data_IF_302129346898
#
_entry.id   IF_302129346898
#
_cell.length_a   1.000
_cell.length_b   1.000
_cell.length_c   1.000
_cell.angle_alpha   90.00
_cell.angle_beta   90.00
_cell.angle_gamma   90.00
#
_symmetry.space_group_name_H-M   'P 1'
#
loop_
_entity.id
_entity.type
_entity.pdbx_description
1 polymer ?
#
# COMPACT_ATOMS: atom_id res chain seq x y z
N UNK A 1 -39.30 34.34 11.94
CA UNK A 1 -39.31 34.66 10.49
C UNK A 1 -37.59 35.16 10.14
N UNK A 2 -36.75 36.37 10.80
CA UNK A 2 -35.79 36.92 10.24
C UNK A 2 -34.26 35.61 10.14
N UNK A 3 -34.52 34.88 11.20
CA UNK A 3 -33.33 33.64 11.07
C UNK A 3 -33.99 32.65 10.23
N UNK A 4 -35.03 32.08 10.31
CA UNK A 4 -35.06 31.06 9.24
C UNK A 4 -34.68 31.66 7.73
N UNK A 5 -35.33 33.08 7.24
CA UNK A 5 -34.91 33.40 6.09
C UNK A 5 -33.17 33.30 5.87
N UNK A 6 -32.62 33.72 7.05
CA UNK A 6 -30.69 33.60 6.75
C UNK A 6 -30.70 32.34 6.77
N UNK A 7 -31.48 30.95 7.52
CA UNK A 7 -30.75 30.09 7.40
C UNK A 7 -30.98 29.44 6.14
N UNK A 8 -32.22 29.48 5.15
CA UNK A 8 -32.41 28.86 3.94
C UNK A 8 -32.03 29.62 2.81
N UNK A 9 -31.01 31.18 3.48
CA UNK A 9 -30.23 31.74 2.05
C UNK A 9 -28.71 30.90 2.54
N UNK A 10 -28.14 30.36 3.31
CA UNK A 10 -27.25 29.40 3.73
C UNK A 10 -27.15 28.38 3.11
N UNK A 11 -28.31 27.48 3.42
CA UNK A 11 -28.23 26.50 2.38
C UNK A 11 -28.70 26.33 1.06
N UNK A 12 -29.09 27.27 0.47
CA UNK A 12 -29.18 27.76 -0.79
C UNK A 12 -27.55 28.40 -1.37
N UNK A 13 -26.87 28.86 -0.96
CA UNK A 13 -25.26 29.19 -1.05
C UNK A 13 -24.93 27.76 -0.81
N UNK A 14 -25.03 26.82 -0.06
CA UNK A 14 -24.22 25.80 0.03
C UNK A 14 -24.52 24.81 -0.91
N UNK A 15 -25.97 24.57 -1.34
CA UNK A 15 -26.29 23.70 -2.66
C UNK A 15 -25.21 24.53 -3.85
N UNK A 16 -25.61 25.64 -4.17
CA UNK A 16 -25.15 26.28 -5.32
C UNK A 16 -23.28 25.48 -5.36
N UNK A 17 -22.93 26.14 -4.10
CA UNK A 17 -21.97 25.32 -4.43
C UNK A 17 -21.13 24.45 -4.55
N UNK A 18 -22.17 23.14 -4.29
CA UNK A 18 -22.69 22.05 -4.24
C UNK A 18 -22.54 21.63 -5.35
N UNK A 19 -23.54 22.45 -6.14
CA UNK A 19 -23.90 22.08 -8.25
C UNK A 19 -22.73 22.23 -8.53
N UNK A 20 -21.60 23.83 -8.67
CA UNK A 20 -20.90 23.90 -9.05
C UNK A 20 -19.67 22.87 -9.11
N UNK A 21 -19.24 22.39 -7.68
CA UNK A 21 -18.53 21.42 -7.75
C UNK A 21 -18.23 20.17 -8.54
N UNK A 22 -20.11 19.85 -8.44
CA UNK A 22 -20.59 18.56 -9.17
C UNK A 22 -20.27 18.26 -10.56
N UNK A 23 -20.38 19.67 -11.29
CA UNK A 23 -20.85 19.84 -12.55
C UNK A 23 -18.86 20.54 -13.12
N UNK A 24 -18.23 21.79 -12.16
CA UNK A 24 -16.73 21.39 -12.87
C UNK A 24 -15.81 20.33 -12.10
N UNK A 25 -16.58 19.22 -12.54
CA UNK A 25 -15.26 18.44 -12.93
C UNK A 25 -14.74 18.81 -14.37
N UNK A 26 -13.17 19.15 -14.13
CA UNK A 26 -12.34 19.52 -15.49
C UNK A 26 -12.52 17.81 -15.97
N UNK A 27 -12.58 17.43 -17.30
CA UNK A 27 -12.44 16.37 -18.13
C UNK A 27 -11.16 16.19 -18.11
N UNK A 28 -10.02 17.17 -17.96
CA UNK A 28 -8.99 16.87 -17.74
C UNK A 28 -8.11 16.47 -16.51
N UNK A 29 -9.10 15.82 -15.36
CA UNK A 29 -8.90 14.59 -14.64
C UNK A 29 -9.29 13.47 -15.52
N UNK A 30 -8.40 13.49 -16.47
CA UNK A 30 -7.88 11.78 -16.68
C UNK A 30 -7.14 11.13 -15.94
N UNK A 31 -7.41 9.87 -14.95
CA UNK A 31 -6.93 9.44 -14.48
C UNK A 31 -5.30 9.03 -15.47
N UNK A 32 -4.02 9.59 -14.82
CA UNK A 32 -2.79 9.43 -15.77
C UNK A 32 -2.57 7.75 -16.46
N UNK A 33 -3.71 7.55 -16.77
CA UNK A 33 -3.69 5.15 -17.53
C UNK A 33 -4.67 5.47 -18.50
N UNK A 34 -5.80 6.71 -18.74
CA UNK A 34 -6.70 7.01 -19.89
C UNK A 34 -6.41 7.80 -20.91
N UNK A 35 -6.17 7.73 -22.12
CA UNK A 35 -5.75 8.00 -23.17
C UNK A 35 -7.27 9.26 -24.09
N UNK A 36 -6.78 10.02 -24.34
CA UNK A 36 -7.76 11.18 -24.58
C UNK A 36 -9.18 10.99 -25.21
N UNK A 37 -9.32 9.60 -25.76
CA UNK A 37 -10.36 9.84 -26.37
C UNK A 37 -11.35 8.50 -26.45
N UNK A 38 -10.84 7.41 -25.22
CA UNK A 38 -11.73 6.26 -24.27
C UNK A 38 -11.89 4.94 -25.13
N UNK A 39 -11.94 5.25 -26.60
CA UNK A 39 -11.35 4.05 -27.15
C UNK A 39 -9.92 3.65 -27.74
N UNK A 40 -9.07 3.47 -27.07
CA UNK A 40 -7.88 2.96 -27.19
C UNK A 40 -7.79 1.29 -26.76
N UNK A 41 -7.69 0.50 -27.50
CA UNK A 41 -7.11 -0.55 -27.44
C UNK A 41 -5.47 -0.85 -26.96
N UNK A 42 -5.30 -0.72 -25.81
CA UNK A 42 -4.16 -0.47 -25.18
C UNK A 42 -4.00 -2.29 -24.81
N UNK A 43 -2.33 -2.90 -25.56
CA UNK A 43 -2.23 -4.06 -24.77
C UNK A 43 -1.87 -3.66 -23.39
N UNK A 44 -2.22 -5.25 -22.80
CA UNK A 44 -1.99 -4.96 -21.32
C UNK A 44 -0.96 -5.72 -20.65
N UNK A 45 -0.16 -6.93 -21.79
CA UNK A 45 -0.09 -7.92 -21.30
C UNK A 45 1.26 -8.18 -22.07
N UNK A 46 2.91 -8.12 -21.81
CA UNK A 46 3.92 -8.26 -22.16
C UNK A 46 4.58 -9.81 -21.94
N UNK A 47 4.62 -11.23 -22.68
CA UNK A 47 5.17 -11.97 -22.19
C UNK A 47 6.74 -12.13 -22.41
N UNK A 48 7.86 -12.64 -21.92
CA UNK A 48 9.32 -12.92 -22.90
C UNK A 48 9.10 -14.44 -22.64
N UNK A 49 9.14 -15.35 -24.17
CA UNK A 49 9.23 -16.46 -23.98
C UNK A 49 10.35 -17.00 -24.81
N UNK A 50 11.91 -16.80 -24.03
CA UNK A 50 12.92 -16.99 -24.62
C UNK A 50 13.24 -15.95 -24.89
N UNK A 51 14.34 -15.25 -26.75
CA UNK A 51 14.71 -14.15 -26.93
C UNK A 51 13.48 -13.61 -27.46
N UNK A 52 11.94 -14.23 -27.90
CA UNK A 52 11.04 -13.78 -28.06
C UNK A 52 9.90 -13.15 -27.34
N UNK A 53 9.04 -11.72 -27.88
CA UNK A 53 7.89 -11.34 -26.77
C UNK A 53 7.23 -11.14 -27.30
N UNK A 54 6.02 -11.31 -26.35
CA UNK A 54 4.56 -11.30 -27.08
C UNK A 54 4.06 -10.32 -26.40
N UNK A 55 3.23 -9.48 -27.38
CA UNK A 55 2.47 -8.17 -26.43
C UNK A 55 0.92 -8.62 -26.85
N UNK A 56 -0.06 -8.63 -25.49
CA UNK A 56 -1.30 -9.06 -25.49
C UNK A 56 -1.70 -8.15 -25.69
N UNK A 57 -3.65 -8.53 -25.61
CA UNK A 57 -4.42 -7.58 -25.23
C UNK A 57 -5.49 -8.78 -24.51
N UNK A 58 -6.18 -8.40 -23.12
CA UNK A 58 -6.78 -9.96 -22.72
C UNK A 58 -8.10 -9.57 -23.02
N UNK A 59 -8.50 -8.58 -23.54
CA UNK A 59 -9.77 -8.01 -24.06
C UNK A 59 -10.13 -8.15 -25.11
N UNK A 60 -9.31 -8.67 -26.13
CA UNK A 60 -9.85 -8.62 -27.51
C UNK A 60 -9.22 -10.60 -27.69
N UNK A 61 -9.97 -11.03 -28.45
CA UNK A 61 -10.00 -12.94 -28.59
C UNK A 61 -8.46 -12.86 -29.36
N UNK A 62 -7.59 -14.34 -29.39
CA UNK A 62 -6.59 -13.92 -29.79
C UNK A 62 -6.97 -14.72 -31.12
N UNK A 63 -6.03 -13.83 -32.44
CA UNK A 63 -6.22 -13.88 -33.75
C UNK A 63 -4.93 -13.85 -34.36
N UNK A 64 -4.25 -15.13 -34.89
CA UNK A 64 -3.08 -15.50 -35.72
C UNK A 64 -3.03 -13.95 -36.67
N UNK A 65 -1.90 -12.96 -36.44
CA UNK A 65 -1.53 -11.81 -36.83
C UNK A 65 -2.20 -10.31 -36.69
N UNK A 66 -2.52 -10.94 -35.02
CA UNK A 66 -3.43 -9.37 -34.91
C UNK A 66 -3.19 -9.38 -33.46
N UNK A 67 -3.12 -10.57 -32.24
CA UNK A 67 -3.18 -10.62 -31.43
C UNK A 67 -2.87 -11.77 -30.88
N UNK A 68 -1.73 -12.26 -30.49
CA UNK A 68 -0.42 -11.14 -29.74
C UNK A 68 0.33 -10.67 -30.98
N UNK A 69 0.85 -9.16 -30.73
CA UNK A 69 1.58 -8.92 -31.73
C UNK A 69 3.34 -9.63 -31.21
N UNK A 70 4.05 -9.94 -31.87
CA UNK A 70 5.08 -10.78 -32.01
C UNK A 70 6.47 -9.96 -31.96
N UNK A 71 7.62 -9.77 -31.41
CA UNK A 71 8.63 -9.44 -31.29
C UNK A 71 9.90 -10.20 -31.08
N UNK A 72 11.00 -9.89 -32.02
CA UNK A 72 11.76 -10.97 -32.60
C UNK A 72 13.34 -10.84 -31.35
N UNK A 73 13.03 -9.54 -30.50
CA UNK A 73 13.80 -9.36 -29.74
C UNK A 73 13.51 -7.69 -28.99
N UNK A 74 14.47 -7.57 -27.93
CA UNK A 74 13.98 -6.31 -26.92
C UNK A 74 14.16 -5.19 -27.62
N UNK A 75 14.44 -4.83 -28.77
CA UNK A 75 14.37 -3.32 -29.36
C UNK A 75 13.77 -3.35 -30.24
N UNK A 76 13.14 -4.19 -30.98
CA UNK A 76 11.91 -4.23 -32.02
C UNK A 76 10.81 -3.98 -31.13
N UNK A 77 10.66 -4.56 -29.60
CA UNK A 77 9.54 -3.77 -28.80
C UNK A 77 10.09 -2.53 -28.38
N UNK A 78 10.94 -2.11 -27.70
CA UNK A 78 11.26 -0.72 -27.64
C UNK A 78 11.25 0.28 -29.21
N UNK A 79 11.44 0.18 -29.89
CA UNK A 79 11.36 1.10 -31.05
C UNK A 79 9.11 1.10 -31.28
N UNK A 80 8.15 -0.04 -31.18
CA UNK A 80 7.22 -0.39 -30.97
C UNK A 80 6.82 1.01 -29.62
N UNK A 81 7.15 0.84 -28.71
CA UNK A 81 7.13 1.37 -27.53
C UNK A 81 7.18 3.04 -27.77
N UNK A 82 8.65 3.33 -28.11
CA UNK A 82 8.85 4.62 -28.75
C UNK A 82 7.56 5.45 -29.73
N UNK A 83 7.54 4.68 -30.81
CA UNK A 83 6.40 4.97 -31.74
C UNK A 83 4.98 4.94 -31.32
N UNK A 84 4.40 4.61 -30.24
CA UNK A 84 2.81 4.87 -29.17
C UNK A 84 3.43 6.19 -28.50
N UNK A 85 4.70 6.30 -28.30
CA UNK A 85 4.73 7.56 -27.21
C UNK A 85 4.83 8.52 -28.10
N UNK A 86 5.18 8.41 -29.00
CA UNK A 86 5.68 9.72 -30.50
C UNK A 86 3.54 10.22 -30.86
N UNK A 87 3.20 9.16 -30.71
CA UNK A 87 1.61 9.17 -31.26
C UNK A 87 0.58 9.65 -29.89
N UNK A 88 1.68 10.04 -28.63
CA UNK A 88 0.71 10.00 -27.56
C UNK A 88 -0.22 9.46 -26.77
N UNK A 89 0.41 8.02 -27.20
CA UNK A 89 -0.37 6.46 -26.43
C UNK A 89 0.54 6.19 -25.58
N UNK A 90 -0.28 6.12 -24.11
CA UNK A 90 0.69 5.46 -22.99
C UNK A 90 -0.42 4.75 -22.52
N UNK A 91 0.64 3.05 -22.98
CA UNK A 91 -0.14 1.96 -22.30
C UNK A 91 0.49 1.29 -20.65
N UNK A 92 -0.10 1.25 -19.82
CA UNK A 92 0.58 0.29 -18.85
C UNK A 92 0.67 -1.47 -19.12
N UNK A 93 1.76 -1.61 -19.23
CA UNK A 93 1.94 -3.21 -19.57
C UNK A 93 2.76 -4.05 -18.38
N UNK A 94 1.97 -5.31 -18.56
CA UNK A 94 2.37 -6.09 -17.12
C UNK A 94 3.57 -6.98 -17.70
N UNK A 95 4.50 -6.79 -17.46
CA UNK A 95 5.54 -8.19 -17.53
C UNK A 95 6.19 -9.33 -17.35
N UNK A 96 5.59 -10.31 -17.77
CA UNK A 96 6.19 -11.56 -17.17
C UNK A 96 7.06 -12.36 -18.07
N UNK A 97 7.91 -12.97 -17.27
CA UNK A 97 9.24 -13.30 -18.08
C UNK A 97 9.08 -15.22 -17.45
N UNK A 98 8.88 -15.92 -18.50
CA UNK A 98 8.83 -17.17 -18.38
C UNK A 98 10.21 -17.85 -18.11
N UNK A 99 10.16 -18.46 -17.07
CA UNK A 99 11.78 -18.91 -16.05
C UNK A 99 11.17 -20.47 -15.67
N UNK A 100 12.66 -20.96 -15.56
CA UNK A 100 12.54 -22.32 -14.75
C UNK A 100 12.62 -22.15 -13.60
N UNK A 101 12.25 -22.80 -12.87
CA UNK A 101 12.16 -23.32 -11.24
C UNK A 101 13.74 -23.94 -11.23
N UNK A 102 13.83 -24.22 -9.45
CA UNK A 102 15.35 -25.49 -9.52
C UNK A 102 14.74 -26.59 -9.78
N UNK A 103 13.34 -27.09 -10.03
CA UNK A 103 12.98 -28.41 -10.18
C UNK A 103 13.15 -28.71 -10.99
N UNK A 104 12.91 -27.37 -12.47
CA UNK A 104 12.93 -27.39 -13.81
C UNK A 104 11.12 -27.54 -14.60
N UNK A 105 10.49 -26.69 -13.62
CA UNK A 105 9.44 -26.30 -14.12
C UNK A 105 9.20 -25.46 -15.07
N UNK A 106 8.57 -24.81 -15.70
CA UNK A 106 8.12 -23.52 -16.15
C UNK A 106 6.81 -22.54 -15.38
N UNK A 107 7.92 -21.84 -14.80
CA UNK A 107 7.05 -21.01 -14.14
C UNK A 107 7.09 -19.39 -14.44
N UNK A 108 5.90 -17.94 -14.45
CA UNK A 108 6.15 -17.07 -15.19
C UNK A 108 6.54 -16.08 -14.06
N UNK A 109 7.07 -15.56 -13.64
CA UNK A 109 7.34 -14.56 -13.35
C UNK A 109 7.25 -13.02 -13.59
N UNK A 110 7.10 -12.19 -12.48
CA UNK A 110 6.42 -11.01 -13.00
C UNK A 110 7.91 -9.72 -12.67
N UNK A 111 8.22 -9.32 -13.60
CA UNK A 111 9.39 -8.51 -13.85
C UNK A 111 8.50 -6.98 -13.54
N UNK A 112 9.33 -5.76 -13.10
CA UNK A 112 8.93 -4.31 -12.89
C UNK A 112 9.03 -3.75 -14.21
N UNK A 113 10.62 -4.09 -15.11
CA UNK A 113 10.14 -3.77 -16.49
C UNK A 113 11.34 -4.93 -17.29
N UNK A 114 11.33 -4.47 -18.69
CA UNK A 114 11.80 -6.11 -19.32
C UNK A 114 13.73 -5.25 -19.48
N UNK A 115 13.55 -3.98 -18.94
CA UNK A 115 15.51 -3.57 -18.46
C UNK A 115 15.80 -4.22 -17.16
N UNK A 116 14.96 -3.76 -15.99
CA UNK A 116 14.58 -4.13 -14.88
C UNK A 116 14.63 -5.56 -14.48
N UNK A 117 15.37 -6.53 -14.80
CA UNK A 117 14.66 -8.11 -14.29
C UNK A 117 14.93 -8.21 -12.99
N UNK A 118 15.06 -7.16 -12.13
CA UNK A 118 15.05 -7.61 -10.40
C UNK A 118 13.71 -7.91 -10.14
N UNK A 119 13.45 -8.89 -9.90
CA UNK A 119 12.04 -9.34 -9.10
C UNK A 119 11.25 -8.98 -8.11
N UNK A 120 12.32 -7.98 -7.09
CA UNK A 120 12.36 -8.28 -5.90
C UNK A 120 11.55 -9.39 -4.77
N UNK A 121 11.55 -9.26 -3.73
CA UNK A 121 11.02 -10.15 -2.73
C UNK A 121 10.18 -11.20 -3.56
N UNK A 122 10.12 -12.52 -3.19
CA UNK A 122 9.49 -13.83 -4.05
C UNK A 122 7.92 -12.79 -3.35
N UNK A 123 6.82 -13.38 -3.70
CA UNK A 123 5.20 -13.14 -3.33
C UNK A 123 4.73 -13.65 -2.47
N UNK A 124 5.31 -14.88 -2.19
CA UNK A 124 4.54 -15.94 -1.53
C UNK A 124 5.20 -15.47 0.60
N UNK A 125 6.19 -14.49 0.83
CA UNK A 125 6.14 -14.49 1.67
C UNK A 125 4.97 -13.21 2.26
N UNK A 126 4.40 -13.02 3.53
CA UNK A 126 3.69 -12.24 4.26
C UNK A 126 5.22 -11.66 4.69
N UNK A 127 4.99 -9.84 3.98
CA UNK A 127 5.88 -9.04 4.62
C UNK A 127 5.33 -8.31 5.44
N UNK A 128 5.07 -8.26 7.06
CA UNK A 128 6.10 -8.23 7.56
C UNK A 128 6.22 -10.12 8.25
N UNK A 129 7.40 -10.38 8.36
CA UNK A 129 7.34 -11.89 9.39
C UNK A 129 6.80 -11.88 10.81
N UNK A 130 6.27 -12.14 11.01
CA UNK A 130 5.98 -12.78 12.27
C UNK A 130 6.98 -13.44 13.36
N UNK A 131 7.66 -12.22 14.42
CA UNK A 131 8.74 -13.24 15.14
C UNK A 131 8.50 -12.68 16.50
N UNK A 132 9.05 -13.84 17.42
CA UNK A 132 8.46 -13.90 18.93
C UNK A 132 9.19 -12.89 19.20
N UNK A 133 9.51 -12.04 20.18
CA UNK A 133 10.12 -10.77 21.19
C UNK A 133 11.05 -11.79 21.99
N UNK A 134 12.63 -11.50 21.18
CA UNK A 134 13.83 -12.39 22.20
C UNK A 134 13.84 -10.72 23.23
N UNK A 135 13.62 -11.64 24.40
CA UNK A 135 14.34 -10.45 25.88
C UNK A 135 15.06 -10.88 26.61
N UNK A 136 16.48 -10.81 26.54
CA UNK A 136 17.60 -11.56 27.54
C UNK A 136 17.61 -11.53 29.10
N UNK A 137 16.72 -10.23 29.59
CA UNK A 137 16.64 -10.26 31.14
C UNK A 137 15.60 -11.04 31.44
N UNK A 138 14.77 -11.82 31.00
CA UNK A 138 13.85 -12.96 31.58
C UNK A 138 14.88 -14.13 31.35
N UNK A 139 16.11 -14.38 31.32
CA UNK A 139 16.90 -15.47 31.16
C UNK A 139 17.47 -15.62 32.47
N UNK A 140 17.42 -14.80 33.65
CA UNK A 140 17.68 -14.81 35.02
C UNK A 140 16.74 -14.97 36.24
N UNK A 141 16.09 -16.06 36.03
CA UNK A 141 14.99 -16.85 37.12
C UNK A 141 15.53 -16.52 38.64
N UNK A 142 15.15 -16.10 39.83
CA UNK A 142 13.36 -15.85 39.51
C UNK A 142 13.29 -14.46 39.47
N UNK A 143 14.32 -13.48 38.96
CA UNK A 143 14.28 -12.05 38.66
C UNK A 143 13.61 -12.09 37.19
N UNK A 144 13.27 -10.73 37.13
CA UNK A 144 12.13 -10.25 36.04
C UNK A 144 11.01 -11.04 35.43
N UNK A 145 10.72 -11.54 36.28
CA UNK A 145 9.28 -12.46 35.88
C UNK A 145 8.08 -11.49 36.19
N UNK A 146 7.13 -11.22 34.51
CA UNK A 146 6.12 -10.26 34.54
C UNK A 146 6.52 -8.59 34.92
N UNK A 147 7.80 -9.09 33.98
CA UNK A 147 8.43 -7.46 34.07
C UNK A 147 8.23 -6.73 32.22
N UNK A 148 8.18 -5.80 32.27
CA UNK A 148 8.05 -4.95 30.48
C UNK A 148 9.34 -5.68 29.62
N UNK A 149 9.55 -5.77 28.54
CA UNK A 149 10.38 -6.16 27.72
C UNK A 149 11.23 -5.20 27.70
N UNK A 150 12.76 -5.35 27.88
CA UNK A 150 13.63 -4.46 27.73
C UNK A 150 13.93 -3.45 26.41
N UNK A 151 14.17 -2.41 26.76
CA UNK A 151 14.96 -1.78 25.76
C UNK A 151 15.61 -2.26 24.73
N UNK A 152 15.60 -2.29 23.53
CA UNK A 152 16.91 -2.68 22.71
C UNK A 152 16.79 -2.32 21.67
N UNK A 153 18.75 -1.92 21.61
CA UNK A 153 19.08 -0.61 20.60
C UNK A 153 19.37 -1.02 19.16
N UNK A 154 19.26 -2.07 19.07
CA UNK A 154 19.67 -3.21 17.81
C UNK A 154 18.49 -2.80 16.63
N UNK A 155 18.95 -2.82 15.37
CA UNK A 155 17.71 -3.35 14.29
C UNK A 155 17.62 -4.33 14.27
N UNK A 156 17.72 -5.29 15.07
CA UNK A 156 17.53 -6.74 15.03
C UNK A 156 16.15 -6.76 14.70
N UNK A 157 14.68 -6.44 14.74
CA UNK A 157 13.18 -6.53 14.78
C UNK A 157 12.86 -5.63 13.35
N UNK A 158 13.74 -5.05 12.49
CA UNK A 158 13.30 -4.47 11.52
C UNK A 158 13.16 -5.00 10.19
N UNK A 159 11.59 -4.68 9.89
CA UNK A 159 11.22 -5.76 8.84
C UNK A 159 10.44 -6.96 9.43
N UNK A 160 10.05 -7.63 10.80
CA UNK A 160 9.24 -8.37 10.94
C UNK A 160 8.53 -7.55 12.18
N UNK A 161 7.41 -8.47 12.60
CA UNK A 161 6.19 -7.81 13.42
C UNK A 161 6.62 -8.87 14.73
N UNK A 162 6.39 -7.74 15.48
CA UNK A 162 6.49 -8.75 16.77
C UNK A 162 5.24 -8.77 17.31
N UNK A 163 5.09 -8.91 18.57
CA UNK A 163 3.67 -9.63 19.03
C UNK A 163 3.49 -7.90 19.75
N UNK A 164 4.75 -7.29 20.30
CA UNK A 164 4.15 -5.74 20.83
C UNK A 164 3.85 -4.71 20.15
N UNK A 165 4.01 -4.83 18.73
CA UNK A 165 4.12 -4.05 17.01
C UNK A 165 2.45 -4.32 17.03
N UNK A 166 1.72 -5.49 17.04
CA UNK A 166 0.83 -5.93 17.13
C UNK A 166 -0.67 -5.24 17.94
N UNK A 167 -0.10 -4.89 19.47
CA UNK A 167 -0.42 -4.55 20.47
C UNK A 167 -1.09 -2.92 20.16
N UNK A 168 0.26 -2.18 19.91
CA UNK A 168 0.27 -1.08 19.59
C UNK A 168 -0.66 -0.91 18.34
N UNK A 169 -0.45 -1.47 17.24
CA UNK A 169 -1.53 -1.47 15.87
C UNK A 169 -2.78 -1.91 16.68
N UNK A 170 -3.06 -2.55 17.35
CA UNK A 170 -4.52 -2.74 17.39
C UNK A 170 -5.02 -1.47 18.37
N UNK A 171 -4.38 -0.91 19.29
CA UNK A 171 -4.76 0.52 20.34
C UNK A 171 -4.57 1.69 18.82
N UNK A 172 -4.24 1.99 18.02
CA UNK A 172 -3.81 2.91 16.98
C UNK A 172 -4.99 2.76 15.93
N UNK A 173 -5.48 1.80 16.24
CA UNK A 173 -6.90 1.30 15.71
C UNK A 173 -8.06 1.65 16.08
N UNK A 174 -7.88 1.98 17.18
CA UNK A 174 -9.17 2.47 18.15
C UNK A 174 -9.58 4.21 18.17
N UNK A 175 -10.58 4.63 18.80
CA UNK A 175 -10.70 6.04 18.40
C UNK A 175 -9.85 6.97 19.20
N UNK A 176 -9.61 6.58 20.50
CA UNK A 176 -8.69 7.32 20.88
C UNK A 176 -7.67 6.70 21.57
N UNK A 177 -6.61 6.60 21.68
CA UNK A 177 -5.53 5.92 22.54
C UNK A 177 -4.94 6.45 23.68
N UNK A 178 -4.65 5.57 24.62
CA UNK A 178 -3.88 5.94 26.19
C UNK A 178 -2.53 6.31 25.75
N UNK A 179 -1.91 5.94 24.89
CA UNK A 179 -0.55 5.94 24.46
C UNK A 179 -0.03 7.24 23.85
N UNK A 180 0.44 8.46 24.80
CA UNK A 180 1.33 9.52 24.35
C UNK A 180 1.79 10.02 23.00
N UNK A 181 2.51 8.60 22.44
CA UNK A 181 3.19 8.35 21.24
C UNK A 181 2.21 8.42 20.04
N UNK A 182 0.73 7.73 20.49
CA UNK A 182 0.02 7.54 18.95
C UNK A 182 -0.43 9.23 18.23
N UNK A 183 -1.23 8.53 17.20
CA UNK A 183 -1.48 9.94 16.79
C UNK A 183 -2.97 10.27 17.33
N UNK A 184 -3.41 9.10 17.52
CA UNK A 184 -5.10 9.09 18.02
C UNK A 184 -4.91 9.54 19.53
N UNK A 185 -3.74 10.00 20.30
CA UNK A 185 -4.12 10.12 21.89
C UNK A 185 -4.88 11.01 22.31
N UNK A 186 -5.47 10.26 23.20
CA UNK A 186 -6.94 11.15 23.85
C UNK A 186 -6.38 12.52 24.89
N UNK A 187 -5.64 12.00 25.12
CA UNK A 187 -4.41 13.41 26.15
C UNK A 187 -4.57 12.95 27.23
N UNK A 188 -4.24 13.83 28.14
CA UNK A 188 -3.94 13.62 29.38
C UNK A 188 -4.96 13.10 30.19
N UNK A 189 -6.57 14.00 29.83
CA UNK A 189 -7.29 13.91 30.74
C UNK A 189 -8.03 12.57 30.67
N UNK A 190 -8.08 11.86 29.33
CA UNK A 190 -8.53 10.38 28.90
C UNK A 190 -7.53 9.70 29.67
N UNK A 191 -6.03 9.70 29.27
CA UNK A 191 -5.25 8.83 30.35
C UNK A 191 -5.24 8.81 32.05
N UNK A 192 -5.50 9.89 32.49
CA UNK A 192 -5.96 9.92 33.51
C UNK A 192 -7.24 9.05 33.95
N UNK A 193 -8.44 9.57 33.38
CA UNK A 193 -9.68 8.36 33.62
C UNK A 193 -9.31 6.92 33.60
N UNK A 194 -8.42 6.37 32.57
CA UNK A 194 -8.18 5.16 32.55
C UNK A 194 -7.41 4.64 33.55
N UNK A 195 -6.75 5.78 34.13
CA UNK A 195 -5.77 5.06 35.54
C UNK A 195 -6.75 5.39 36.79
N UNK A 196 -7.65 6.37 36.91
CA UNK A 196 -9.07 6.01 38.00
C UNK A 196 -9.71 5.21 37.54
N UNK A 197 -10.61 4.35 36.86
CA UNK A 197 -11.02 3.26 36.62
C UNK A 197 -10.37 2.08 36.75
N UNK A 198 -9.21 2.35 37.36
CA UNK A 198 -7.95 1.08 37.75
C UNK A 198 -7.61 -0.12 36.36
N UNK A 199 -7.67 0.77 35.09
CA UNK A 199 -7.03 0.07 34.23
C UNK A 199 -5.38 -0.40 34.19
N UNK A 200 -4.78 0.32 34.97
CA UNK A 200 -3.28 0.59 35.03
C UNK A 200 -3.26 0.03 36.20
N UNK A 201 -4.11 -0.62 37.08
CA UNK A 201 -4.05 -1.17 38.45
C UNK A 201 -2.71 -1.80 38.82
N UNK A 202 -2.12 -1.50 39.29
CA UNK A 202 -0.35 -2.00 39.96
C UNK A 202 0.52 -1.61 38.91
N UNK A 203 0.75 -0.66 38.19
CA UNK A 203 1.21 -0.14 37.74
C UNK A 203 1.38 1.53 37.41
N UNK A 204 0.68 1.66 38.57
CA UNK A 204 0.39 3.62 38.71
C UNK A 204 1.80 4.20 39.40
N UNK A 205 2.34 5.13 38.99
CA UNK A 205 3.13 6.13 39.44
C UNK A 205 2.78 7.48 40.30
N UNK A 206 3.62 7.20 41.76
CA UNK A 206 3.20 8.19 42.27
C UNK A 206 4.21 9.54 42.16
N UNK A 207 4.34 10.46 41.48
CA UNK A 207 5.21 11.35 41.25
C UNK A 207 4.93 12.39 42.55
N UNK A 208 5.82 12.34 43.55
CA UNK A 208 6.09 13.12 44.32
C UNK A 208 6.92 14.79 43.78
N UNK A 209 5.62 15.91 43.41
CA UNK A 209 6.05 16.81 43.42
C UNK A 209 6.73 17.47 44.66
N UNK A 210 8.31 18.07 44.51
CA UNK A 210 8.68 18.94 45.15
C UNK A 210 8.22 20.26 45.09
#
# INVERSE_FOLDING_TARGET
>A
MKNILKILFYVAIFLGGLYFYTKYTNPKMLEGLTTMNGELRCPNLLIQKGAKFYLYNSNIAEVPGVNPIEFNNLEEYVEFLEWQRGAGIRCPVLYLQNTYDAQGERIYKVRPSVTELQGGLPPTVPVPLPTKLVDATQSDYPYNTNSVPAFDQSSYYVGTTTPLDAMNSANESLLFSDNAMDPNWGGADYTQALVDSGYYKGNEVSIAVA
#
